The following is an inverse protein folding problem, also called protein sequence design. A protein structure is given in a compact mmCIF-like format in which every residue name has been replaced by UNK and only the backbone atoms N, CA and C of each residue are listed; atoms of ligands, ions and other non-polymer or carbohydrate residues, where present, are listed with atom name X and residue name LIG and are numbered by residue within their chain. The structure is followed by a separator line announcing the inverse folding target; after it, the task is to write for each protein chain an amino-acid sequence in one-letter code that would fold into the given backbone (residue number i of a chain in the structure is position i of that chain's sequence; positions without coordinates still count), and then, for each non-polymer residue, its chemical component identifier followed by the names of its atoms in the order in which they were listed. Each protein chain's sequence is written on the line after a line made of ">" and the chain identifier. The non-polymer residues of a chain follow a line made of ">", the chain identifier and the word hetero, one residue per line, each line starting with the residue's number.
data_IF_409162086797
#
_entry.id   IF_409162086797
#
_cell.length_a   1.000
_cell.length_b   1.000
_cell.length_c   1.000
_cell.angle_alpha   90.00
_cell.angle_beta   90.00
_cell.angle_gamma   90.00
#
_symmetry.space_group_name_H-M   'P 1'
#
loop_
_entity.id
_entity.type
_entity.pdbx_description
1 polymer ?
#
# COMPACT_ATOMS: atom_id res chain seq x y z
N UNK A 1 -16.73 17.70 -12.97
CA UNK A 1 -16.48 16.06 -12.35
C UNK A 1 -15.66 15.23 -12.77
N UNK A 2 -14.70 15.26 -13.77
CA UNK A 2 -13.45 15.09 -14.13
C UNK A 2 -12.52 15.84 -13.19
N UNK A 3 -12.31 16.90 -12.97
CA UNK A 3 -11.30 17.62 -12.10
C UNK A 3 -11.41 17.34 -10.92
N UNK A 4 -12.51 17.30 -10.29
CA UNK A 4 -12.68 16.40 -8.63
C UNK A 4 -12.18 15.12 -8.60
N UNK A 5 -12.48 14.08 -9.91
CA UNK A 5 -11.89 12.65 -9.87
C UNK A 5 -10.07 13.06 -10.00
N UNK A 6 -9.84 13.44 -10.62
CA UNK A 6 -8.50 14.06 -10.55
C UNK A 6 -7.62 14.37 -9.06
N UNK A 7 -8.54 15.83 -8.52
CA UNK A 7 -8.20 15.86 -7.73
C UNK A 7 -7.64 14.71 -6.54
N UNK A 8 -9.01 13.90 -6.48
CA UNK A 8 -9.17 12.25 -5.12
C UNK A 8 -7.72 11.87 -5.92
N UNK A 9 -7.63 11.40 -7.40
CA UNK A 9 -6.68 10.67 -7.44
C UNK A 9 -5.48 10.70 -6.88
N UNK A 10 -4.99 12.05 -7.27
CA UNK A 10 -3.56 12.40 -6.65
C UNK A 10 -3.61 12.51 -5.42
N UNK A 11 -4.36 12.75 -4.72
CA UNK A 11 -4.22 12.96 -3.15
C UNK A 11 -4.55 11.92 -2.68
N UNK A 12 -5.12 10.76 -3.31
CA UNK A 12 -4.68 9.48 -2.87
C UNK A 12 -3.36 8.95 -3.51
N UNK A 13 -2.99 8.89 -4.45
CA UNK A 13 -1.62 8.45 -4.70
C UNK A 13 -0.36 9.04 -4.06
N UNK A 14 -0.76 10.66 -3.73
CA UNK A 14 0.07 10.76 -2.49
C UNK A 14 0.00 10.36 -1.17
N UNK A 15 -1.02 9.72 -0.67
CA UNK A 15 -1.01 9.39 0.62
C UNK A 15 -0.71 7.75 0.34
N UNK A 16 -0.70 7.36 -0.33
CA UNK A 16 -0.31 5.79 -1.49
C UNK A 16 1.41 5.91 -0.54
N UNK A 17 1.95 6.85 -1.31
CA UNK A 17 3.51 6.85 -0.60
C UNK A 17 3.87 6.05 0.64
N UNK A 18 2.99 6.04 1.64
CA UNK A 18 3.25 5.32 3.21
C UNK A 18 4.13 4.19 2.44
N UNK A 19 3.04 3.38 1.67
CA UNK A 19 3.78 2.13 1.55
C UNK A 19 4.96 1.89 0.72
N UNK A 20 5.80 2.77 0.26
CA UNK A 20 7.16 3.36 0.06
C UNK A 20 8.16 3.06 1.37
N UNK A 21 7.44 3.91 2.50
CA UNK A 21 7.97 3.57 3.69
C UNK A 21 7.89 2.52 4.90
N UNK A 22 6.88 2.11 4.35
CA UNK A 22 6.52 0.70 5.45
C UNK A 22 7.37 -0.15 5.74
N UNK A 23 8.16 -0.69 4.84
CA UNK A 23 9.01 -1.63 4.93
C UNK A 23 10.25 -1.11 6.54
N UNK A 24 10.21 -0.29 6.08
CA UNK A 24 11.48 0.78 6.37
C UNK A 24 10.95 1.12 7.90
N UNK A 25 9.33 1.61 7.98
CA UNK A 25 8.79 1.82 9.47
C UNK A 25 8.46 0.37 9.88
N UNK A 26 8.39 -0.79 9.56
CA UNK A 26 8.02 -1.74 10.29
C UNK A 26 9.55 -2.16 11.32
N UNK A 27 11.03 -1.83 10.57
CA UNK A 27 11.94 -2.15 10.87
C UNK A 27 12.42 -1.03 11.97
N UNK A 28 12.40 -0.02 11.55
CA UNK A 28 12.47 1.46 12.77
C UNK A 28 11.52 0.78 14.30
N UNK A 29 10.40 0.64 13.92
CA UNK A 29 9.29 -0.06 15.01
C UNK A 29 9.69 -1.30 15.82
N UNK A 30 10.25 -2.34 15.09
CA UNK A 30 11.22 -3.52 15.61
C UNK A 30 12.16 -2.58 17.12
N UNK A 31 12.95 -1.81 16.75
CA UNK A 31 13.44 -1.41 17.73
C UNK A 31 13.67 -0.45 18.68
N UNK A 32 12.00 -0.18 18.54
CA UNK A 32 11.40 1.14 19.50
C UNK A 32 11.48 -0.30 20.28
N UNK A 33 12.11 -0.32 21.51
CA UNK A 33 11.83 -0.99 22.89
C UNK A 33 10.74 0.34 23.43
N UNK A 34 10.25 -0.54 23.93
CA UNK A 34 9.62 0.04 25.29
C UNK A 34 7.90 0.76 24.87
N UNK A 35 7.96 0.90 23.76
CA UNK A 35 6.91 1.60 22.50
C UNK A 35 6.58 1.08 20.95
N UNK A 36 7.61 -0.13 20.80
CA UNK A 36 6.96 -1.06 19.80
C UNK A 36 5.10 -1.30 19.88
N UNK A 37 4.21 -1.43 20.67
CA UNK A 37 3.31 -1.57 20.84
C UNK A 37 2.54 -0.37 20.08
N UNK A 38 2.60 0.63 20.52
CA UNK A 38 2.12 1.90 19.93
C UNK A 38 2.66 2.24 18.70
N UNK A 39 3.78 1.78 18.27
CA UNK A 39 4.70 2.36 16.93
C UNK A 39 3.89 0.96 15.96
N UNK A 40 3.39 -0.10 15.74
CA UNK A 40 2.45 -1.12 15.30
C UNK A 40 1.25 -0.84 15.54
N UNK A 41 0.92 -0.15 16.34
CA UNK A 41 -0.52 0.41 16.45
C UNK A 41 -0.46 1.52 15.20
N UNK A 42 0.13 2.34 15.28
CA UNK A 42 0.08 3.63 14.07
C UNK A 42 0.23 2.49 12.77
N UNK A 43 1.15 1.40 12.79
CA UNK A 43 1.20 0.69 11.19
C UNK A 43 -0.17 -0.08 10.70
N UNK A 44 -0.84 -0.28 12.12
CA UNK A 44 -2.22 -1.08 11.56
C UNK A 44 -3.03 -0.05 11.17
N UNK A 45 -3.47 1.11 11.62
CA UNK A 45 -4.05 2.08 11.73
C UNK A 45 -3.89 2.77 10.30
N UNK A 46 -2.40 2.85 9.74
CA UNK A 46 -1.86 3.44 8.44
C UNK A 46 -2.61 2.47 7.03
N UNK A 47 -2.38 0.88 7.33
CA UNK A 47 -2.33 0.30 6.79
C UNK A 47 -3.98 0.18 6.10
N UNK A 48 -4.47 0.38 7.22
CA UNK A 48 -6.08 0.73 7.30
C UNK A 48 -6.47 1.85 6.02
N UNK A 49 -6.05 3.29 6.73
CA UNK A 49 -6.34 4.26 5.86
C UNK A 49 -5.37 3.88 4.45
N UNK A 50 -4.36 3.62 3.97
CA UNK A 50 -4.06 3.13 2.80
C UNK A 50 -5.05 1.95 2.02
N UNK A 51 -5.76 1.22 2.90
CA UNK A 51 -6.78 0.17 2.25
C UNK A 51 -8.02 1.01 1.50
N UNK A 52 -8.36 1.89 2.31
CA UNK A 52 -9.60 2.53 1.96
C UNK A 52 -8.87 3.34 0.62
N UNK A 53 -8.13 4.08 0.85
CA UNK A 53 -7.16 5.00 -0.01
C UNK A 53 -7.05 4.67 -1.48
N UNK A 54 -6.62 2.54 -1.45
CA UNK A 54 -6.33 2.27 -2.53
C UNK A 54 -7.33 1.81 -3.49
N UNK A 55 -9.30 2.02 -2.20
CA UNK A 55 -10.60 1.78 -3.07
C UNK A 55 -10.78 3.42 -3.76
N UNK A 56 -9.98 4.36 -3.33
CA UNK A 56 -10.18 6.10 -3.64
C UNK A 56 -9.71 6.22 -4.90
N UNK A 57 -8.08 5.27 -5.40
CA UNK A 57 -7.43 5.39 -6.31
C UNK A 57 -7.94 4.77 -7.62
N UNK A 58 -8.31 3.50 -6.99
CA UNK A 58 -9.08 2.20 -8.15
C UNK A 58 -10.17 2.97 -8.36
N UNK A 59 -11.10 3.49 -7.75
CA UNK A 59 -12.66 4.56 -8.54
C UNK A 59 -12.55 5.42 -9.18
N UNK A 60 -11.50 6.23 -8.77
CA UNK A 60 -10.97 7.99 -9.66
C UNK A 60 -10.05 7.07 -11.10
N UNK A 61 -9.27 6.48 -11.03
CA UNK A 61 -7.89 5.63 -11.92
C UNK A 61 -8.99 4.99 -12.52
N UNK A 62 -9.90 4.37 -12.48
CA UNK A 62 -10.85 4.15 -13.02
C UNK A 62 -11.60 4.60 -14.02
N UNK A 63 -12.39 5.84 -13.10
CA UNK A 63 -13.19 7.22 -14.44
C UNK A 63 -12.41 7.62 -15.10
N UNK A 64 -10.94 7.82 -14.96
CA UNK A 64 -10.31 8.76 -15.60
C UNK A 64 -9.85 7.80 -16.99
N UNK A 65 -9.38 6.60 -16.87
CA UNK A 65 -9.29 6.24 -17.65
C UNK A 65 -9.91 5.57 -18.88
N UNK A 66 -11.24 5.33 -18.32
CA UNK A 66 -12.60 5.38 -19.24
C UNK A 66 -12.44 6.74 -20.18
N UNK A 67 -12.06 7.72 -19.57
CA UNK A 67 -12.56 8.90 -20.46
C UNK A 67 -11.05 9.71 -21.16
N UNK A 68 -9.92 8.71 -20.36
CA UNK A 68 -8.66 9.21 -21.46
C UNK A 68 -8.14 8.47 -22.91
N UNK A 69 -9.04 7.56 -23.30
CA UNK A 69 -8.46 7.32 -24.36
C UNK A 69 -7.52 6.05 -24.41
N UNK A 70 -7.09 5.85 -23.18
CA UNK A 70 -5.33 5.08 -23.02
C UNK A 70 -5.96 3.26 -23.52
N UNK A 71 -5.27 2.88 -23.85
CA UNK A 71 -5.03 1.47 -24.18
C UNK A 71 -5.83 0.10 -22.92
N UNK A 72 -6.54 -0.67 -23.92
CA UNK A 72 -7.38 -1.95 -23.15
C UNK A 72 -6.38 -2.38 -22.30
N UNK A 73 -5.10 -2.94 -23.00
CA UNK A 73 -3.65 -3.28 -22.25
C UNK A 73 -2.99 -2.17 -20.98
N UNK A 74 -2.81 -1.08 -21.42
CA UNK A 74 -2.47 -0.43 -19.97
C UNK A 74 -3.37 -0.54 -18.90
N UNK A 75 -4.78 -0.46 -19.35
CA UNK A 75 -5.85 -0.38 -18.04
C UNK A 75 -6.04 -1.56 -17.38
N UNK A 76 -5.57 -2.54 -18.37
CA UNK A 76 -5.51 -3.85 -17.42
C UNK A 76 -4.46 -4.63 -16.26
N UNK A 77 -3.20 -3.68 -16.72
CA UNK A 77 -2.24 -3.82 -16.19
C UNK A 77 -2.01 -2.97 -15.08
N UNK A 78 -2.64 -1.62 -14.86
CA UNK A 78 -3.02 -0.60 -13.89
C UNK A 78 -3.67 -1.27 -12.89
N UNK A 79 -4.87 -1.93 -13.30
CA UNK A 79 -5.92 -2.48 -12.32
C UNK A 79 -5.15 -3.74 -11.82
N UNK A 80 -4.88 -4.62 -12.07
CA UNK A 80 -3.85 -5.57 -11.72
C UNK A 80 -2.90 -5.39 -10.64
N UNK A 81 -2.14 -4.40 -11.11
CA UNK A 81 -1.02 -3.93 -10.03
C UNK A 81 -1.68 -3.03 -8.67
N UNK A 82 -2.96 -2.04 -8.75
CA UNK A 82 -3.79 -2.03 -7.77
C UNK A 82 -4.31 -3.06 -6.56
N UNK A 83 -4.50 -3.92 -7.49
CA UNK A 83 -5.38 -5.07 -6.94
C UNK A 83 -4.03 -6.15 -6.36
N UNK A 84 -3.14 -5.86 -6.98
CA UNK A 84 -1.60 -6.63 -5.82
C UNK A 84 -1.59 -5.63 -4.83
N UNK A 85 -1.42 -4.75 -4.77
CA UNK A 85 -1.44 -3.54 -3.78
C UNK A 85 -2.42 -4.43 -2.47
N UNK A 86 -3.77 -4.13 -2.59
CA UNK A 86 -5.00 -4.54 -1.72
C UNK A 86 -4.34 -5.93 -1.33
N UNK A 87 -4.22 -7.12 -2.09
CA UNK A 87 -3.92 -8.31 -1.31
C UNK A 87 -3.18 -8.27 -0.58
N UNK A 88 -1.54 -7.60 -0.82
CA UNK A 88 -0.62 -7.54 0.03
C UNK A 88 -1.05 -6.81 0.94
N UNK A 89 -1.76 -5.70 0.83
CA UNK A 89 -1.94 -5.01 2.26
C UNK A 89 -3.02 -5.39 3.07
N UNK A 90 -3.60 -6.58 3.09
CA UNK A 90 -4.60 -7.14 3.08
C UNK A 90 -4.02 -8.07 3.61
N UNK A 91 -3.11 -9.29 3.42
CA UNK A 91 -2.58 -10.06 4.02
C UNK A 91 -1.47 -9.13 5.36
N UNK A 92 -1.02 -7.93 4.99
CA UNK A 92 -0.29 -7.69 6.15
C UNK A 92 -0.64 -7.29 7.22
N UNK A 93 -2.02 -7.39 7.39
CA UNK A 93 -2.84 -6.78 8.47
C UNK A 93 -2.64 -7.70 9.27
N UNK A 94 -2.39 -9.01 9.43
CA UNK A 94 -2.49 -10.08 10.25
C UNK A 94 -1.14 -10.14 10.88
N UNK A 95 0.06 -10.31 10.68
CA UNK A 95 1.16 -10.15 11.21
C UNK A 95 1.54 -8.67 11.43
N UNK A 96 0.90 -7.38 11.25
CA UNK A 96 0.73 -6.01 11.84
C UNK A 96 0.40 -6.27 12.92
N UNK A 97 -1.42 -6.49 13.17
CA UNK A 97 -2.00 -6.55 14.62
C UNK A 97 -1.08 -7.51 15.41
N UNK A 98 -0.64 -8.99 14.79
CA UNK A 98 0.15 -9.70 15.90
C UNK A 98 1.56 -9.09 16.84
N UNK A 99 2.18 -8.24 16.08
CA UNK A 99 3.10 -7.44 16.82
C UNK A 99 2.46 -6.65 17.73
N UNK A 100 1.85 -5.81 16.62
CA UNK A 100 0.94 -4.77 18.07
C UNK A 100 0.51 -5.68 19.75
N UNK A 101 0.11 -6.92 19.53
CA UNK A 101 -0.48 -7.30 20.93
C UNK A 101 0.52 -7.23 22.10
N UNK A 102 1.89 -7.50 21.50
CA UNK A 102 2.90 -7.83 22.32
C UNK A 102 3.05 -8.93 22.97
N UNK A 103 2.45 -10.14 22.41
CA UNK A 103 1.84 -11.08 23.07
C UNK A 103 2.87 -12.54 22.43
N UNK A 104 3.85 -11.76 21.62
CA UNK A 104 4.82 -12.95 21.03
C UNK A 104 6.06 -12.96 21.45
N UNK A 105 6.41 -14.54 21.57
CA UNK A 105 7.64 -14.45 22.05
C UNK A 105 8.80 -13.90 20.40
N UNK A 106 10.26 -14.08 21.11
CA UNK A 106 11.36 -13.62 20.18
C UNK A 106 11.45 -14.07 18.81
N UNK A 107 11.15 -15.70 19.09
CA UNK A 107 10.70 -15.98 17.29
C UNK A 107 9.79 -15.91 16.93
N UNK A 108 8.66 -15.78 17.17
CA UNK A 108 7.30 -15.91 16.29
C UNK A 108 7.08 -14.20 16.31
N UNK A 109 7.63 -13.62 16.98
CA UNK A 109 8.03 -11.67 16.75
C UNK A 109 8.96 -11.54 15.23
N UNK A 110 9.97 -12.27 15.69
CA UNK A 110 11.01 -12.44 14.18
C UNK A 110 10.23 -13.04 13.11
N UNK A 111 9.41 -14.19 13.29
CA UNK A 111 8.63 -14.64 11.89
C UNK A 111 7.39 -13.19 11.40
N UNK A 112 6.70 -12.94 12.60
CA UNK A 112 5.72 -11.78 12.23
C UNK A 112 6.45 -10.53 11.25
N UNK A 113 7.08 -10.26 12.14
CA UNK A 113 8.45 -9.09 11.07
C UNK A 113 8.98 -8.93 9.56
N UNK A 114 9.47 -10.15 9.85
CA UNK A 114 9.61 -10.99 8.31
C UNK A 114 8.98 -10.55 7.95
N UNK A 115 7.59 -11.48 7.67
CA UNK A 115 6.55 -11.66 6.40
C UNK A 115 5.96 -9.79 6.72
N UNK A 116 5.66 -9.84 7.69
CA UNK A 116 5.05 -7.89 7.34
C UNK A 116 6.00 -7.20 6.26
N UNK A 117 7.45 -7.21 6.82
CA UNK A 117 8.46 -6.28 5.83
C UNK A 117 8.47 -6.75 4.70
N UNK A 118 8.53 -8.30 4.05
CA UNK A 118 8.56 -9.18 3.08
C UNK A 118 7.29 -8.06 2.27
N UNK A 119 6.11 -8.52 2.33
CA UNK A 119 4.65 -7.93 2.12
C UNK A 119 4.94 -6.01 1.98
N UNK A 120 5.62 -5.78 2.77
CA UNK A 120 5.78 -4.15 2.74
C UNK A 120 6.99 -4.00 1.18
N UNK A 121 7.96 -4.74 1.56
CA UNK A 121 8.86 -4.40 0.10
C UNK A 121 8.04 -5.05 -1.22
N UNK A 122 7.38 -5.56 -1.20
CA UNK A 122 6.69 -6.42 -2.20
C UNK A 122 5.69 -5.27 -3.00
N UNK A 123 4.78 -4.59 -1.98
CA UNK A 123 3.77 -3.64 -2.37
C UNK A 123 4.80 -2.00 -2.59
N UNK A 124 5.73 -1.59 -1.85
CA UNK A 124 6.68 -0.89 -2.46
C UNK A 124 6.71 -0.59 -3.66
N UNK A 125 7.38 -2.27 -4.38
CA UNK A 125 7.79 -1.82 -5.34
C UNK A 125 6.41 -2.05 -6.41
N UNK A 126 5.49 -3.15 -6.77
CA UNK A 126 4.42 -2.36 -7.16
C UNK A 126 3.51 -1.52 -7.30
N UNK A 127 3.63 -0.56 -6.19
CA UNK A 127 3.47 0.93 -5.99
C UNK A 127 4.84 1.74 -7.21
N UNK A 128 5.86 1.24 -6.93
CA UNK A 128 6.91 1.97 -7.79
C UNK A 128 6.58 1.91 -9.46
N UNK A 129 6.24 0.63 -9.77
CA UNK A 129 6.18 -0.20 -11.26
C UNK A 129 4.56 0.50 -11.74
N UNK A 130 3.53 0.67 -10.68
CA UNK A 130 2.38 1.31 -11.05
C UNK A 130 2.62 3.04 -11.08
N UNK A 131 3.55 3.79 -10.58
CA UNK A 131 3.54 4.76 -10.71
C UNK A 131 4.46 5.33 -12.28
N UNK A 132 5.28 4.48 -12.55
CA UNK A 132 5.82 4.59 -13.79
C UNK A 132 5.41 3.77 -14.71
N UNK A 133 4.28 3.19 -14.76
CA UNK A 133 3.05 3.20 -15.63
C UNK A 133 2.29 4.11 -15.70
N UNK A 134 1.76 4.65 -14.94
CA UNK A 134 1.33 6.01 -14.75
C UNK A 134 1.62 7.55 -15.02
N UNK A 135 3.31 7.51 -15.15
CA UNK A 135 3.73 8.25 -15.90
C UNK A 135 4.23 8.28 -17.45
N UNK A 136 3.69 7.21 -18.15
CA UNK A 136 4.20 6.50 -19.35
C UNK A 136 2.78 5.74 -19.73
N UNK A 137 1.98 6.40 -19.96
CA UNK A 137 0.47 6.35 -20.58
C UNK A 137 0.23 5.47 -21.50
N UNK A 138 1.30 5.78 -22.52
CA UNK A 138 1.40 5.31 -23.73
C UNK A 138 1.77 4.12 -24.46
N UNK A 139 2.12 3.29 -22.75
CA UNK A 139 3.31 2.04 -22.71
C UNK A 139 1.58 1.12 -23.54
N UNK A 140 2.22 0.67 -24.34
CA UNK A 140 1.33 -0.67 -25.20
C UNK A 140 0.10 -0.07 -25.08
#
# INVERSE_FOLDING_TARGET
>A
MYQASYFIHVLSAIVTLFYLLLPFLITSGLRAEGNRNKTFGFLVTGNRIGQYVLILVFLSGGYMSSKAGVSIAWTIVATVLILAMFAMTGIMSKPLKSIRSGLLDAQALGQAAGKARKLGWINALVLVVLVVLMLNPTLF
#
